data_IF_139442969553
#
_entry.id   IF_139442969553
#
_cell.length_a   1.000
_cell.length_b   1.000
_cell.length_c   1.000
_cell.angle_alpha   90.00
_cell.angle_beta   90.00
_cell.angle_gamma   90.00
#
_symmetry.space_group_name_H-M   'P 1'
#
loop_
_entity.id
_entity.type
_entity.pdbx_description
1 polymer ?
#
# COMPACT_ATOMS: atom_id res chain seq x y z
N UNK A 1 31.55 14.55 -17.53
CA UNK A 1 30.22 13.81 -18.51
C UNK A 1 29.58 14.14 -19.18
N UNK A 2 29.80 13.21 -20.21
CA UNK A 2 29.71 13.31 -22.00
C UNK A 2 28.37 14.19 -22.21
N UNK A 3 28.34 15.15 -22.81
CA UNK A 3 27.48 16.00 -23.31
C UNK A 3 26.45 15.42 -23.85
N UNK A 4 27.15 14.22 -24.59
CA UNK A 4 25.92 13.78 -25.84
C UNK A 4 25.07 12.43 -24.52
N UNK A 5 25.34 12.04 -23.88
CA UNK A 5 24.56 11.61 -22.43
C UNK A 5 23.34 12.44 -21.85
N UNK A 6 23.87 13.61 -21.69
CA UNK A 6 22.95 14.96 -20.93
C UNK A 6 21.83 15.03 -22.06
N UNK A 7 22.07 15.13 -23.18
CA UNK A 7 21.13 15.36 -24.48
C UNK A 7 19.96 13.87 -24.53
N UNK A 8 20.42 12.80 -24.21
CA UNK A 8 19.74 12.02 -24.68
C UNK A 8 18.90 11.70 -23.22
N UNK A 9 19.20 11.93 -22.29
CA UNK A 9 18.98 11.67 -20.77
C UNK A 9 17.48 12.62 -20.98
N UNK A 10 17.74 14.41 -21.41
CA UNK A 10 16.71 14.82 -21.67
C UNK A 10 15.92 14.89 -22.63
N UNK A 11 15.85 14.37 -23.91
CA UNK A 11 14.92 13.78 -24.56
C UNK A 11 14.00 12.26 -24.58
N UNK A 12 14.76 11.94 -23.62
CA UNK A 12 13.49 10.74 -23.06
C UNK A 12 13.03 10.97 -21.87
N UNK A 13 13.12 11.95 -21.39
CA UNK A 13 12.10 12.77 -20.11
C UNK A 13 10.70 13.70 -21.11
N UNK A 14 11.20 14.18 -22.10
CA UNK A 14 10.00 14.97 -22.70
C UNK A 14 8.73 14.10 -23.45
N UNK A 15 9.29 12.99 -23.69
CA UNK A 15 8.16 11.84 -24.90
C UNK A 15 7.27 11.32 -23.80
N UNK A 16 7.39 11.68 -22.23
CA UNK A 16 6.47 10.68 -21.57
C UNK A 16 4.68 11.71 -21.24
N UNK A 17 4.52 12.52 -21.81
CA UNK A 17 3.51 13.58 -22.11
C UNK A 17 2.24 13.57 -23.02
N UNK A 18 2.34 12.31 -24.03
CA UNK A 18 1.27 12.26 -24.72
C UNK A 18 0.12 11.68 -24.17
N UNK A 19 -0.78 11.99 -23.31
CA UNK A 19 -2.26 11.88 -22.65
C UNK A 19 -2.70 11.08 -23.65
N UNK A 20 -3.64 9.86 -23.79
CA UNK A 20 -4.31 9.41 -24.36
C UNK A 20 -5.46 10.29 -24.43
N UNK A 21 -6.27 10.78 -25.22
CA UNK A 21 -7.14 11.09 -25.01
C UNK A 21 -8.36 10.19 -24.92
N UNK A 22 -8.85 10.57 -24.19
CA UNK A 22 -10.59 9.50 -23.51
C UNK A 22 -11.60 9.66 -24.92
N UNK A 23 -12.09 8.78 -25.57
CA UNK A 23 -12.86 8.42 -26.21
C UNK A 23 -14.73 8.35 -25.59
N UNK A 24 -14.96 9.69 -24.87
CA UNK A 24 -16.33 9.82 -24.54
C UNK A 24 -17.21 8.93 -25.63
N UNK A 25 -17.48 7.71 -25.70
CA UNK A 25 -18.11 7.11 -26.17
C UNK A 25 -19.86 7.65 -25.57
N UNK A 26 -20.44 8.94 -26.46
CA UNK A 26 -21.69 9.02 -26.08
C UNK A 26 -22.31 8.28 -26.97
N UNK A 27 -23.61 7.43 -26.65
CA UNK A 27 -24.50 6.91 -27.66
C UNK A 27 -25.57 6.06 -26.66
N UNK A 28 -26.65 6.48 -25.99
CA UNK A 28 -27.98 5.82 -26.26
C UNK A 28 -28.93 6.30 -25.12
N UNK A 29 -29.19 7.14 -24.62
CA UNK A 29 -30.23 7.03 -23.85
C UNK A 29 -31.51 5.99 -23.84
N UNK A 30 -31.78 5.73 -23.37
CA UNK A 30 -32.91 5.12 -22.99
C UNK A 30 -33.94 4.80 -21.92
N UNK A 31 -34.81 6.15 -21.40
CA UNK A 31 -35.42 5.96 -20.74
C UNK A 31 -37.37 5.23 -20.76
N UNK A 32 -36.49 4.23 -19.95
CA UNK A 32 -37.64 2.87 -19.40
C UNK A 32 -38.22 3.67 -17.98
N UNK A 33 -39.38 4.46 -18.48
CA UNK A 33 -40.32 4.70 -17.12
C UNK A 33 -41.19 3.74 -16.90
N UNK A 34 -41.31 2.94 -16.23
CA UNK A 34 -42.19 1.99 -15.59
C UNK A 34 -42.73 2.46 -14.62
N UNK A 35 -43.64 3.39 -14.81
CA UNK A 35 -44.50 3.85 -13.33
C UNK A 35 -45.57 2.46 -12.72
N UNK A 36 -44.84 1.74 -11.88
CA UNK A 36 -45.73 1.07 -11.04
C UNK A 36 -46.68 1.49 -10.30
N UNK A 37 -47.83 2.03 -10.40
CA UNK A 37 -48.55 2.31 -9.06
C UNK A 37 -48.22 1.86 -7.58
N UNK A 38 -47.42 2.08 -6.51
CA UNK A 38 -47.16 1.70 -5.32
C UNK A 38 -48.33 2.16 -4.78
N UNK A 39 -49.15 1.58 -4.18
CA UNK A 39 -50.24 1.45 -3.15
C UNK A 39 -49.48 1.30 -1.48
N UNK A 40 -49.15 1.69 -0.97
CA UNK A 40 -48.93 1.74 0.37
C UNK A 40 -49.77 1.19 1.51
N UNK A 41 -50.46 0.13 1.24
CA UNK A 41 -50.96 0.13 2.69
C UNK A 41 -50.15 -0.24 3.78
N UNK A 42 -50.06 0.76 4.47
CA UNK A 42 -49.90 0.86 5.53
C UNK A 42 -50.37 -0.36 6.59
N UNK A 43 -50.13 -1.33 6.89
CA UNK A 43 -50.61 -1.97 7.99
C UNK A 43 -50.29 -1.03 9.51
N UNK A 44 -51.46 -0.88 10.73
CA UNK A 44 -50.82 -0.42 11.70
C UNK A 44 -49.41 -1.11 12.37
N UNK A 45 -48.71 -0.22 12.60
CA UNK A 45 -47.92 -1.18 13.08
C UNK A 45 -48.21 -0.35 15.12
N UNK A 46 -49.49 -0.95 14.89
CA UNK A 46 -49.24 -1.08 16.96
C UNK A 46 -48.57 -2.18 17.72
N UNK A 47 -47.68 -1.82 17.89
CA UNK A 47 -47.23 -2.06 19.62
C UNK A 47 -45.83 -3.35 18.60
N UNK A 48 -45.02 -2.65 18.45
CA UNK A 48 -43.76 -3.11 19.44
C UNK A 48 -42.88 -1.87 19.75
N UNK A 49 -42.99 -1.02 20.51
CA UNK A 49 -42.27 0.13 21.09
C UNK A 49 -41.79 -0.66 22.61
N UNK A 50 -41.39 -1.76 22.83
CA UNK A 50 -41.08 -2.25 24.16
C UNK A 50 -39.06 -1.85 23.86
N UNK A 51 -38.72 -0.99 24.66
CA UNK A 51 -37.26 -0.84 24.67
C UNK A 51 -37.04 -2.03 25.64
N UNK A 52 -36.05 -3.02 25.43
CA UNK A 52 -35.64 -3.95 26.22
C UNK A 52 -35.32 -3.11 27.65
N UNK A 53 -35.65 -3.99 28.43
CA UNK A 53 -34.94 -3.50 29.61
C UNK A 53 -33.39 -3.63 29.84
N UNK A 54 -32.78 -2.53 29.89
CA UNK A 54 -31.50 -2.68 30.10
C UNK A 54 -31.30 -3.23 31.65
N UNK A 55 -30.42 -4.49 31.96
CA UNK A 55 -30.22 -5.06 33.20
C UNK A 55 -29.30 -3.84 33.93
N UNK A 56 -28.78 -3.19 35.22
CA UNK A 56 -28.31 -2.06 35.40
C UNK A 56 -27.03 -3.40 35.80
N UNK A 57 -25.89 -3.33 35.15
CA UNK A 57 -24.79 -3.68 35.52
C UNK A 57 -24.36 -3.17 36.79
N UNK A 58 -24.69 -3.72 38.14
CA UNK A 58 -23.69 -3.42 39.30
C UNK A 58 -22.35 -3.79 38.95
N UNK A 59 -21.48 -3.21 38.80
CA UNK A 59 -19.94 -3.20 38.31
C UNK A 59 -19.30 -2.79 39.94
N UNK A 60 -19.44 -3.66 40.63
CA UNK A 60 -18.51 -3.35 42.22
C UNK A 60 -16.93 -3.33 41.32
N UNK A 61 -16.85 -1.34 41.74
CA UNK A 61 -15.55 -0.83 40.96
C UNK A 61 -14.56 -1.26 42.21
N UNK A 62 -14.17 -2.46 42.31
CA UNK A 62 -12.51 -2.18 42.79
C UNK A 62 -11.73 -1.17 42.61
N UNK A 63 -11.46 -0.91 43.52
CA UNK A 63 -10.39 0.22 43.72
C UNK A 63 -8.94 0.29 43.29
N UNK A 64 -8.51 0.46 42.47
CA UNK A 64 -7.16 -0.20 42.11
C UNK A 64 -6.02 0.58 42.54
N UNK A 65 -5.66 -0.09 43.82
CA UNK A 65 -4.55 0.17 44.44
C UNK A 65 -2.96 0.51 43.85
N UNK A 66 -2.58 1.65 42.91
CA UNK A 66 -1.21 1.92 42.46
C UNK A 66 -0.25 2.26 43.45
N UNK A 67 0.75 0.93 43.84
CA UNK A 67 1.50 1.43 44.30
C UNK A 67 2.86 2.41 44.09
N UNK A 68 2.67 3.28 44.85
CA UNK A 68 3.34 4.21 44.24
C UNK A 68 4.71 4.28 44.26
N UNK A 69 5.50 3.13 44.82
CA UNK A 69 7.02 2.82 44.18
C UNK A 69 7.05 1.62 43.75
N UNK A 70 7.37 1.59 42.03
CA UNK A 70 8.19 0.74 41.70
C UNK A 70 9.39 -0.24 42.15
N UNK A 71 9.29 -1.38 43.14
CA UNK A 71 10.73 -1.39 43.39
C UNK A 71 11.14 -2.42 42.29
N UNK A 72 12.23 -1.87 41.64
CA UNK A 72 12.70 -2.86 40.77
C UNK A 72 12.88 -4.16 41.24
N UNK A 73 12.52 -4.75 40.56
CA UNK A 73 12.32 -6.67 40.62
C UNK A 73 13.55 -6.88 40.41
N UNK A 74 14.45 -7.15 41.49
CA UNK A 74 15.73 -7.91 41.60
C UNK A 74 15.53 -9.14 40.92
N UNK A 75 15.98 -9.26 39.61
CA UNK A 75 16.27 -10.47 38.81
C UNK A 75 17.13 -11.10 39.32
N UNK A 76 16.84 -12.58 40.36
CA UNK A 76 18.04 -13.09 40.86
C UNK A 76 18.85 -13.99 40.24
N UNK A 77 18.80 -14.20 38.53
CA UNK A 77 19.85 -14.74 37.56
C UNK A 77 20.12 -13.28 36.67
N UNK A 78 21.64 -13.49 36.70
CA UNK A 78 22.22 -12.61 35.43
C UNK A 78 21.61 -12.88 34.01
N UNK A 79 20.86 -11.89 33.48
CA UNK A 79 20.42 -12.02 32.13
C UNK A 79 21.46 -11.83 31.48
N UNK A 80 21.44 -13.28 31.06
CA UNK A 80 22.34 -13.49 29.58
C UNK A 80 21.45 -13.63 28.08
N UNK A 81 21.43 -12.37 27.81
CA UNK A 81 21.27 -12.53 26.21
C UNK A 81 21.71 -13.68 25.33
N UNK A 82 20.74 -14.16 24.88
CA UNK A 82 21.03 -15.23 23.59
C UNK A 82 22.06 -14.27 22.52
N UNK A 83 22.72 -14.86 22.18
CA UNK A 83 23.88 -14.11 21.41
C UNK A 83 23.55 -13.80 20.02
N UNK A 84 23.02 -12.88 19.55
CA UNK A 84 22.60 -12.62 18.37
C UNK A 84 22.73 -13.23 17.25
N UNK A 85 21.90 -14.17 16.42
CA UNK A 85 22.30 -14.57 15.55
C UNK A 85 23.15 -13.84 14.35
N UNK A 86 24.21 -14.32 14.17
CA UNK A 86 25.21 -13.85 13.26
C UNK A 86 24.19 -13.78 11.49
N UNK A 87 23.72 -13.58 10.70
CA UNK A 87 23.65 -13.33 9.53
C UNK A 87 24.68 -13.50 8.89
N UNK A 88 24.93 -15.23 8.61
CA UNK A 88 25.68 -14.94 7.45
C UNK A 88 24.93 -14.99 6.09
N UNK A 89 25.52 -13.51 5.98
CA UNK A 89 25.18 -12.97 4.97
C UNK A 89 26.67 -13.31 3.62
N UNK A 90 26.83 -14.59 3.42
CA UNK A 90 28.37 -14.73 2.54
C UNK A 90 27.62 -14.90 1.24
N UNK A 91 26.44 -13.74 0.52
CA UNK A 91 26.39 -13.52 -0.69
C UNK A 91 26.80 -12.08 -0.98
N UNK A 92 27.96 -12.32 -1.99
CA UNK A 92 28.51 -10.92 -2.01
C UNK A 92 27.55 -9.37 -2.55
N UNK A 93 27.07 -9.41 -1.65
CA UNK A 93 25.60 -7.67 -2.04
C UNK A 93 26.34 -6.99 -2.93
N UNK A 94 27.66 -6.77 -3.26
CA UNK A 94 28.15 -5.46 -3.99
C UNK A 94 28.33 -6.15 -5.19
N UNK A 95 27.60 -6.83 -6.18
CA UNK A 95 27.51 -7.18 -7.73
C UNK A 95 25.87 -7.45 -7.98
N UNK A 96 25.22 -7.51 -7.18
CA UNK A 96 23.52 -7.89 -7.71
C UNK A 96 23.01 -6.78 -8.71
N UNK A 97 22.74 -7.13 -9.58
CA UNK A 97 22.42 -6.06 -10.78
C UNK A 97 21.13 -6.52 -10.70
N UNK A 98 19.89 -7.03 -10.10
CA UNK A 98 18.98 -6.83 -9.55
C UNK A 98 18.29 -8.58 -8.44
N UNK A 99 17.09 -8.46 -8.19
CA UNK A 99 16.49 -8.82 -7.34
C UNK A 99 15.24 -9.18 -7.95
N UNK A 100 14.79 -10.03 -7.43
CA UNK A 100 13.36 -11.08 -7.68
C UNK A 100 12.94 -11.22 -6.54
N UNK A 101 11.58 -11.28 -6.42
CA UNK A 101 10.36 -11.94 -5.23
C UNK A 101 9.19 -12.79 -5.72
N UNK A 102 9.30 -13.17 -5.62
CA UNK A 102 7.38 -14.32 -5.71
C UNK A 102 6.86 -15.07 -4.53
N UNK A 103 5.89 -14.40 -4.17
CA UNK A 103 5.54 -15.33 -2.97
C UNK A 103 3.69 -15.34 -3.03
N UNK A 104 3.49 -15.77 -2.45
CA UNK A 104 2.29 -16.17 -2.20
C UNK A 104 1.65 -16.77 -0.46
N UNK A 105 0.76 -15.47 0.11
CA UNK A 105 0.09 -15.58 1.31
C UNK A 105 -0.90 -15.77 1.61
N UNK A 106 -1.55 -16.55 2.22
CA UNK A 106 -3.08 -16.79 1.82
C UNK A 106 -3.84 -16.64 0.87
N UNK A 107 -4.65 -16.47 0.84
CA UNK A 107 -5.68 -15.67 -0.24
C UNK A 107 -4.72 -14.76 -1.35
N UNK A 108 -3.42 -14.16 -0.94
CA UNK A 108 -2.85 -13.15 -1.77
C UNK A 108 -1.30 -13.84 -2.61
N UNK A 109 -1.19 -12.97 -3.63
CA UNK A 109 0.08 -13.07 -4.62
C UNK A 109 0.84 -11.82 -4.55
N UNK A 110 2.15 -12.15 -4.03
CA UNK A 110 3.21 -10.97 -4.50
C UNK A 110 4.24 -11.29 -5.15
N UNK A 111 4.50 -10.19 -5.81
CA UNK A 111 5.57 -10.12 -7.15
C UNK A 111 6.47 -9.01 -6.90
N UNK A 112 7.59 -8.97 -6.56
CA UNK A 112 8.59 -7.92 -6.45
C UNK A 112 9.87 -8.11 -7.28
N UNK A 113 10.29 -7.14 -8.34
CA UNK A 113 11.23 -6.92 -8.65
C UNK A 113 12.02 -5.74 -8.91
N UNK A 114 13.42 -5.91 -8.66
CA UNK A 114 14.25 -4.70 -8.51
C UNK A 114 15.52 -5.32 -9.43
N UNK A 115 16.32 -4.03 -10.35
CA UNK A 115 16.79 -3.80 -11.15
C UNK A 115 17.75 -2.35 -10.93
N UNK A 116 18.89 -2.87 -10.83
CA UNK A 116 20.34 -1.83 -10.69
C UNK A 116 20.76 -1.36 -11.76
N UNK A 117 20.17 -0.62 -12.74
CA UNK A 117 20.57 -0.12 -13.99
C UNK A 117 22.18 0.42 -13.65
N UNK A 118 22.22 1.01 -12.73
CA UNK A 118 23.44 1.42 -12.72
C UNK A 118 23.91 1.70 -10.83
N UNK A 119 25.22 0.82 -10.51
CA UNK A 119 25.55 0.58 -9.39
C UNK A 119 27.29 0.67 -9.98
N UNK A 120 27.61 1.83 -9.11
CA UNK A 120 29.03 2.40 -8.94
C UNK A 120 29.28 3.41 -7.71
N UNK A 121 30.42 3.36 -7.02
CA UNK A 121 30.65 3.79 -6.25
C UNK A 121 29.94 5.22 -5.51
N UNK A 122 29.81 6.11 -6.97
CA UNK A 122 29.28 7.66 -6.80
C UNK A 122 27.75 7.54 -6.58
N UNK A 123 27.10 6.81 -7.51
CA UNK A 123 26.06 6.52 -8.51
C UNK A 123 24.87 5.28 -8.78
N UNK A 124 23.98 5.63 -8.35
CA UNK A 124 23.06 4.41 -8.04
C UNK A 124 21.89 4.79 -8.90
N UNK A 125 21.27 3.71 -9.73
CA UNK A 125 20.31 4.02 -10.53
C UNK A 125 19.07 2.30 -10.35
N UNK A 126 18.02 2.74 -9.98
CA UNK A 126 17.02 1.15 -9.38
C UNK A 126 15.92 1.67 -10.15
N UNK A 127 15.63 0.65 -10.76
CA UNK A 127 14.23 -0.08 -11.03
C UNK A 127 13.57 -0.70 -10.43
N UNK A 128 12.18 -0.64 -9.82
CA UNK A 128 11.95 -1.02 -9.41
C UNK A 128 10.05 -1.46 -9.78
N UNK A 129 9.74 -2.30 -9.47
CA UNK A 129 8.14 -2.94 -9.84
C UNK A 129 7.38 -4.02 -8.50
N UNK A 130 6.60 -3.65 -8.01
CA UNK A 130 5.94 -4.23 -6.61
C UNK A 130 4.75 -4.64 -7.15
N UNK A 131 3.68 -5.63 -7.71
CA UNK A 131 2.67 -6.20 -7.71
C UNK A 131 2.31 -7.20 -6.44
N UNK A 132 1.09 -6.83 -6.04
CA UNK A 132 0.27 -7.48 -4.79
C UNK A 132 -1.05 -7.32 -5.04
N UNK A 133 -1.80 -8.80 -5.07
CA UNK A 133 -2.85 -8.62 -5.14
C UNK A 133 -3.21 -9.53 -3.69
N UNK A 134 -4.44 -8.84 -3.23
CA UNK A 134 -5.11 -9.85 -1.93
C UNK A 134 -6.13 -10.07 -2.41
N UNK A 135 -6.72 -11.44 -1.99
CA UNK A 135 -8.42 -11.34 -1.61
C UNK A 135 -8.80 -11.04 -0.07
N UNK A 136 -9.59 -10.07 -0.22
CA UNK A 136 -9.86 -9.70 1.20
C UNK A 136 -11.49 -10.25 1.62
N UNK A 137 -11.67 -11.13 2.95
CA UNK A 137 -13.09 -11.16 2.71
C UNK A 137 -13.85 -9.43 3.38
N UNK A 138 -15.15 -9.66 3.45
CA UNK A 138 -16.05 -8.37 3.43
C UNK A 138 -17.24 -8.82 4.29
N UNK A 139 -17.92 -8.42 5.11
CA UNK A 139 -19.21 -8.92 5.88
C UNK A 139 -20.19 -8.89 4.41
N UNK A 140 -20.65 -10.31 5.16
CA UNK A 140 -21.54 -10.58 3.98
C UNK A 140 -21.43 -11.48 2.64
N UNK A 141 -20.69 -12.91 3.18
CA UNK A 141 -20.13 -13.67 2.14
C UNK A 141 -19.24 -12.86 0.58
N UNK A 142 -19.10 -12.28 1.25
CA UNK A 142 -18.66 -11.39 -0.85
C UNK A 142 -16.92 -11.21 -0.57
N UNK A 143 -16.08 -10.92 -1.65
CA UNK A 143 -14.87 -10.75 -1.80
C UNK A 143 -14.51 -9.93 -1.85
N UNK A 144 -13.28 -9.00 -2.05
CA UNK A 144 -13.10 -8.28 -2.45
C UNK A 144 -11.68 -8.68 -3.10
N UNK A 145 -10.67 -8.57 -4.49
CA UNK A 145 -9.78 -8.52 -4.77
C UNK A 145 -8.96 -7.04 -4.66
N UNK A 146 -7.78 -7.03 -3.99
CA UNK A 146 -7.35 -5.66 -4.03
C UNK A 146 -5.98 -5.97 -4.92
N UNK A 147 -5.56 -5.34 -5.71
CA UNK A 147 -4.54 -5.37 -6.70
C UNK A 147 -4.23 -3.93 -6.71
N UNK A 148 -2.45 -4.10 -6.07
CA UNK A 148 -1.59 -3.02 -5.59
C UNK A 148 -0.52 -3.01 -6.98
N UNK A 149 -0.03 -2.07 -7.42
CA UNK A 149 1.09 -2.15 -8.51
C UNK A 149 1.76 -1.24 -8.25
N UNK A 150 3.10 -1.20 -8.10
CA UNK A 150 4.03 -0.02 -8.28
C UNK A 150 4.89 0.12 -9.11
N UNK A 151 4.94 0.98 -9.56
CA UNK A 151 6.55 1.30 -10.77
C UNK A 151 7.23 2.06 -9.90
N UNK A 152 8.88 2.56 -9.83
CA UNK A 152 9.75 3.23 -9.19
C UNK A 152 10.81 3.58 -10.41
N UNK A 153 11.23 4.53 -10.12
CA UNK A 153 12.81 5.00 -10.84
C UNK A 153 14.02 5.79 -9.61
N UNK A 154 14.59 5.11 -9.00
CA UNK A 154 15.06 6.26 -8.33
C UNK A 154 16.54 6.23 -8.75
N UNK A 155 17.24 7.58 -8.31
CA UNK A 155 18.43 7.62 -8.85
C UNK A 155 19.18 8.42 -7.53
N UNK A 156 20.24 8.37 -7.54
CA UNK A 156 21.48 8.22 -6.14
C UNK A 156 22.65 9.00 -6.52
N UNK A 157 23.06 10.35 -6.25
CA UNK A 157 24.46 10.48 -6.69
C UNK A 157 24.80 11.16 -5.04
N UNK A 158 26.38 10.21 -5.22
CA UNK A 158 27.22 10.95 -3.99
C UNK A 158 28.28 12.05 -3.91
N UNK A 159 27.97 13.63 -3.75
CA UNK A 159 29.33 14.03 -3.81
C UNK A 159 30.57 13.95 -2.80
N UNK A 160 31.71 14.25 -2.63
CA UNK A 160 31.82 13.87 -1.53
C UNK A 160 31.61 15.13 0.02
N UNK A 161 30.76 15.79 -0.13
CA UNK A 161 29.85 15.93 0.96
C UNK A 161 28.59 16.19 1.08
N UNK A 162 27.74 15.88 -0.01
CA UNK A 162 26.10 15.96 -0.36
C UNK A 162 25.96 14.80 -1.26
N UNK A 163 24.62 14.51 -0.69
CA UNK A 163 23.92 13.25 -1.91
C UNK A 163 22.92 14.00 -2.63
N UNK A 164 22.48 13.80 -3.25
CA UNK A 164 21.45 14.20 -4.14
C UNK A 164 20.56 12.65 -4.25
N UNK A 165 19.35 12.79 -4.44
CA UNK A 165 18.52 12.16 -4.70
C UNK A 165 17.41 12.13 -5.41
N UNK A 166 16.99 11.60 -6.54
CA UNK A 166 15.72 11.62 -7.10
C UNK A 166 14.81 10.48 -7.70
N UNK A 167 13.48 10.87 -7.24
CA UNK A 167 12.90 9.29 -7.55
C UNK A 167 11.65 9.81 -7.74
N UNK A 168 11.10 9.06 -8.73
CA UNK A 168 9.85 8.76 -9.35
C UNK A 168 8.94 7.64 -9.15
N UNK A 169 7.97 7.51 -8.55
CA UNK A 169 6.78 6.30 -8.99
C UNK A 169 5.61 6.31 -9.19
N UNK A 170 5.27 5.62 -9.71
CA UNK A 170 3.64 5.55 -10.36
C UNK A 170 3.41 4.35 -9.63
N UNK A 171 1.87 4.42 -9.10
CA UNK A 171 1.34 3.72 -8.14
C UNK A 171 -0.08 3.22 -8.87
N UNK A 172 -0.66 1.91 -9.15
CA UNK A 172 -1.41 1.78 -9.78
C UNK A 172 -2.50 0.63 -8.99
N UNK A 173 -3.74 1.28 -7.86
CA UNK A 173 -4.50 0.33 -7.32
C UNK A 173 -5.56 0.37 -7.36
N UNK A 174 -6.20 -1.06 -8.02
CA UNK A 174 -7.67 -1.31 -8.12
C UNK A 174 -8.48 -2.66 -7.19
N UNK A 175 -9.68 -2.46 -7.26
CA UNK A 175 -10.68 -3.20 -6.30
C UNK A 175 -11.82 -3.64 -6.75
N UNK A 176 -12.08 -4.64 -6.61
CA UNK A 176 -13.74 -4.93 -6.88
C UNK A 176 -14.17 -5.83 -6.05
N UNK A 177 -15.54 -5.46 -6.17
CA UNK A 177 -16.85 -6.40 -5.09
C UNK A 177 -17.09 -7.45 -5.67
N UNK A 178 -16.65 -8.55 -5.50
CA UNK A 178 -17.76 -10.04 -5.98
C UNK A 178 -19.06 -10.18 -5.92
N UNK A 179 -19.56 -9.51 -5.26
CA UNK A 179 -20.96 -9.77 -5.17
C UNK A 179 -21.84 -8.48 -5.50
N UNK A 180 -21.48 -7.40 -6.17
CA UNK A 180 -22.60 -6.40 -6.03
C UNK A 180 -22.37 -5.84 -7.75
N UNK A 181 -22.21 -6.24 -8.36
CA UNK A 181 -21.98 -6.24 -9.57
C UNK A 181 -20.87 -5.98 -10.21
N UNK A 182 -20.15 -6.07 -11.06
CA UNK A 182 -18.68 -5.75 -11.92
C UNK A 182 -18.22 -4.20 -11.52
N UNK A 183 -18.22 -3.57 -10.73
CA UNK A 183 -18.17 -1.96 -10.33
C UNK A 183 -16.79 -2.39 -10.17
N UNK A 184 -15.65 -2.40 -10.79
CA UNK A 184 -13.97 -2.14 -11.18
C UNK A 184 -13.47 -1.01 -10.83
N UNK A 185 -13.08 -0.56 -9.22
CA UNK A 185 -12.94 0.51 -8.80
C UNK A 185 -11.32 1.19 -9.08
N UNK A 186 -10.74 2.02 -9.43
CA UNK A 186 -9.39 2.46 -9.88
C UNK A 186 -9.09 3.70 -9.53
N UNK A 187 -7.57 3.67 -8.82
CA UNK A 187 -7.22 4.38 -7.99
C UNK A 187 -5.40 4.37 -8.32
N UNK A 188 -5.16 6.11 -9.31
CA UNK A 188 -3.60 6.01 -9.88
C UNK A 188 -3.42 7.13 -8.82
N UNK A 189 -1.96 6.76 -8.51
CA UNK A 189 -0.96 7.79 -7.42
C UNK A 189 0.31 8.10 -7.93
N UNK A 190 0.35 9.32 -8.10
CA UNK A 190 1.84 9.30 -9.12
C UNK A 190 2.81 10.45 -7.99
N UNK A 191 4.23 9.70 -7.24
CA UNK A 191 4.57 10.86 -6.22
C UNK A 191 5.98 10.84 -6.85
N UNK A 192 6.74 12.23 -7.47
CA UNK A 192 7.93 12.44 -7.59
C UNK A 192 8.74 13.16 -5.92
N UNK A 193 9.60 13.04 -5.67
CA UNK A 193 10.22 12.92 -5.09
C UNK A 193 12.16 13.50 -5.10
N UNK A 194 12.44 14.96 -4.47
CA UNK A 194 13.67 15.19 -5.03
C UNK A 194 14.15 15.48 -3.66
N UNK A 195 15.31 14.86 -3.61
CA UNK A 195 15.86 15.53 -2.12
C UNK A 195 17.33 16.03 -1.81
N UNK A 196 17.79 16.81 -2.00
CA UNK A 196 19.44 17.12 -1.38
C UNK A 196 20.01 16.94 -0.12
N UNK A 197 20.42 16.33 0.57
CA UNK A 197 20.99 15.95 1.70
C UNK A 197 22.83 16.65 1.94
N UNK A 198 23.72 17.10 2.91
CA UNK A 198 24.81 17.21 3.23
C UNK A 198 25.05 16.19 4.48
N UNK A 199 26.68 16.09 4.20
CA UNK A 199 26.71 14.79 5.29
C UNK A 199 27.41 15.70 6.47
#
# INVERSE_FOLDING_TARGET
MNKNIAIILCTLLISSFTFAQNKSDSLIMRDLLLEKDYSPQIENAGKIYQNPATEAIKTNKQEVKFATSANRLSLDKDFVPLQAAEAKVDFPAQNKWGYARLGTFGLGLLGDAQVNILHQERQRLELNWNSHMQRRPIPQSAYNFDNHNQASLAYQYHFDRSVLQASLSEAYDSWNYADFGYDKKMARSSDTHLQVGWR
#
